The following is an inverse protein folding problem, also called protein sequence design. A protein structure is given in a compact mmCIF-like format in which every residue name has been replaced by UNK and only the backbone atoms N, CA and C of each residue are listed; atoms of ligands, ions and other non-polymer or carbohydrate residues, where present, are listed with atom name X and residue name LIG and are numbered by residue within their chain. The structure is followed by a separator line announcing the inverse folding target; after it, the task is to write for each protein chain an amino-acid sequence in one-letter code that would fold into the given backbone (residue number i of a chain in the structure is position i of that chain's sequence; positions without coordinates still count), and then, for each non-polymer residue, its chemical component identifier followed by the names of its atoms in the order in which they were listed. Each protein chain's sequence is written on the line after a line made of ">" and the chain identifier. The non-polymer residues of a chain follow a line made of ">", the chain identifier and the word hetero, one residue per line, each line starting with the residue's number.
data_IF_328787088976
#
_entry.id   IF_328787088976
#
_cell.length_a   1.000
_cell.length_b   1.000
_cell.length_c   1.000
_cell.angle_alpha   90.00
_cell.angle_beta   90.00
_cell.angle_gamma   90.00
#
_symmetry.space_group_name_H-M   'P 1'
#
loop_
_entity.id
_entity.type
_entity.pdbx_description
1 polymer ?
#
# COMPACT_ATOMS: atom_id res chain seq x y z
N UNK A 1 17.50 15.35 18.80
CA UNK A 1 17.52 14.05 18.24
C UNK A 1 18.87 13.33 18.53
N UNK A 2 18.51 12.08 19.75
CA UNK A 2 19.81 11.35 20.15
C UNK A 2 20.66 10.65 19.39
N UNK A 3 21.89 10.70 20.25
CA UNK A 3 23.01 10.66 18.87
C UNK A 3 22.89 8.96 18.33
N UNK A 4 22.43 7.88 19.05
CA UNK A 4 21.88 6.42 18.39
C UNK A 4 20.91 6.70 17.49
N UNK A 5 19.91 7.59 17.65
CA UNK A 5 18.88 8.31 16.79
C UNK A 5 19.47 8.44 15.15
N UNK A 6 20.45 9.11 15.48
CA UNK A 6 21.07 9.64 14.27
C UNK A 6 21.84 8.86 13.53
N UNK A 7 22.91 7.51 14.32
CA UNK A 7 23.40 6.49 13.44
C UNK A 7 22.42 5.82 13.02
N UNK A 8 21.27 5.41 14.18
CA UNK A 8 20.46 4.53 12.91
C UNK A 8 19.55 4.78 11.89
N UNK A 9 19.07 6.56 11.68
CA UNK A 9 18.99 7.27 10.61
C UNK A 9 19.27 7.27 9.48
N UNK A 10 21.30 6.94 9.36
CA UNK A 10 22.05 7.11 8.41
C UNK A 10 22.29 5.30 7.85
N UNK A 11 22.16 4.10 8.73
CA UNK A 11 22.19 3.06 8.49
C UNK A 11 20.32 2.83 8.17
N UNK A 12 19.65 3.58 8.14
CA UNK A 12 18.25 3.42 7.82
C UNK A 12 18.49 3.88 5.98
N UNK A 13 18.93 5.00 5.89
CA UNK A 13 19.32 5.45 4.59
C UNK A 13 19.51 4.47 3.12
N UNK A 14 21.33 3.49 4.00
CA UNK A 14 22.12 3.13 3.54
C UNK A 14 21.64 1.87 2.99
N UNK A 15 20.60 1.29 4.14
CA UNK A 15 19.65 0.10 3.46
C UNK A 15 18.93 -0.13 2.65
N UNK A 16 18.49 1.45 2.04
CA UNK A 16 18.15 1.86 1.14
C UNK A 16 16.76 1.54 0.79
N UNK A 17 15.83 1.20 -0.30
CA UNK A 17 14.65 0.94 -0.28
C UNK A 17 13.26 1.98 -0.98
N UNK A 18 12.22 2.23 -0.75
CA UNK A 18 11.63 3.07 -1.50
C UNK A 18 11.59 4.37 -0.22
N UNK A 19 11.46 5.73 -0.82
CA UNK A 19 11.04 6.68 -0.09
C UNK A 19 10.23 6.62 1.20
N UNK A 20 9.13 5.55 1.36
CA UNK A 20 8.34 5.41 2.46
C UNK A 20 8.93 4.53 3.65
N UNK A 21 9.89 3.15 3.09
CA UNK A 21 10.55 2.52 3.72
C UNK A 21 11.95 2.96 4.87
N UNK A 22 12.11 3.55 3.52
CA UNK A 22 13.08 4.63 4.76
C UNK A 22 12.67 5.41 5.71
N UNK A 23 11.89 6.37 5.52
CA UNK A 23 10.85 6.65 6.44
C UNK A 23 10.45 6.29 7.58
N UNK A 24 9.78 5.11 7.39
CA UNK A 24 9.26 4.05 8.08
C UNK A 24 9.95 3.88 8.93
N UNK A 25 11.79 3.20 8.44
CA UNK A 25 12.65 2.74 9.49
C UNK A 25 12.90 3.71 10.22
N UNK A 26 13.03 5.49 9.94
CA UNK A 26 13.83 6.13 10.63
C UNK A 26 12.88 6.71 11.99
N UNK A 27 11.67 6.59 11.35
CA UNK A 27 10.70 6.46 12.60
C UNK A 27 10.46 5.22 13.62
N UNK A 28 10.89 4.74 13.45
CA UNK A 28 10.82 3.23 14.18
C UNK A 28 12.32 4.27 15.01
N UNK A 29 13.42 4.08 14.23
CA UNK A 29 14.43 4.47 14.93
C UNK A 29 14.15 5.62 16.22
N UNK A 30 13.45 6.41 15.67
CA UNK A 30 13.84 7.49 16.97
C UNK A 30 12.28 7.11 17.98
N UNK A 31 11.65 6.27 17.59
CA UNK A 31 11.13 5.55 18.58
C UNK A 31 11.84 4.69 19.78
N UNK A 32 12.50 3.85 18.81
CA UNK A 32 13.36 2.84 19.84
C UNK A 32 14.41 3.80 20.64
N UNK A 33 15.10 4.24 19.87
CA UNK A 33 16.19 5.27 20.62
C UNK A 33 15.51 6.23 22.30
N UNK A 34 14.22 6.60 21.55
CA UNK A 34 13.36 7.43 22.91
C UNK A 34 13.11 6.41 24.02
N UNK A 35 12.92 5.10 23.38
CA UNK A 35 12.72 3.98 24.69
C UNK A 35 13.66 3.67 25.16
N UNK A 36 14.98 3.33 24.78
CA UNK A 36 16.23 3.03 25.36
C UNK A 36 16.58 4.77 26.51
N UNK A 37 16.51 5.84 26.36
CA UNK A 37 16.86 7.05 26.84
C UNK A 37 15.47 7.00 28.45
N UNK A 38 14.35 6.85 28.01
CA UNK A 38 13.50 6.56 28.79
C UNK A 38 13.46 5.72 29.99
N UNK A 39 14.35 4.42 29.62
CA UNK A 39 14.72 3.18 30.62
C UNK A 39 16.46 3.63 30.98
N UNK A 40 16.65 5.15 30.97
CA UNK A 40 17.89 5.21 31.38
C UNK A 40 18.98 4.24 30.66
N UNK A 41 18.82 3.88 29.53
CA UNK A 41 19.92 3.45 28.90
C UNK A 41 20.82 4.24 27.70
N UNK A 42 21.89 4.38 28.20
CA UNK A 42 22.59 5.16 27.27
C UNK A 42 23.59 4.77 26.56
N UNK A 43 22.89 4.37 25.16
CA UNK A 43 23.74 4.16 23.66
C UNK A 43 23.60 4.87 23.07
N UNK A 44 24.54 5.02 22.23
CA UNK A 44 24.90 5.99 21.13
C UNK A 44 24.93 5.58 20.01
N UNK A 45 25.35 4.60 19.90
CA UNK A 45 25.70 3.51 18.80
C UNK A 45 24.95 2.48 18.55
N UNK A 46 24.78 1.89 17.17
CA UNK A 46 24.21 0.49 17.05
C UNK A 46 25.07 -0.59 17.65
N UNK A 47 26.68 -0.17 17.49
CA UNK A 47 27.73 -1.29 17.84
C UNK A 47 27.35 -1.31 19.12
N UNK A 48 27.09 -0.57 20.25
CA UNK A 48 26.18 -1.18 21.83
C UNK A 48 25.74 -1.79 21.85
N UNK A 49 24.43 -1.86 20.96
CA UNK A 49 22.88 -2.57 20.56
C UNK A 49 23.25 -4.22 21.55
N UNK A 50 22.40 -4.71 22.60
CA UNK A 50 22.48 -5.79 22.33
C UNK A 50 21.01 -6.16 22.29
N UNK A 51 20.52 -7.68 22.56
CA UNK A 51 19.72 -8.39 21.64
C UNK A 51 18.30 -8.23 23.56
N UNK A 52 19.04 -7.55 24.82
CA UNK A 52 18.14 -7.02 25.83
C UNK A 52 17.12 -6.01 25.30
N UNK A 53 18.13 -4.89 24.82
CA UNK A 53 17.72 -3.61 24.07
C UNK A 53 16.34 -4.11 23.82
N UNK A 54 16.61 -4.35 22.45
CA UNK A 54 15.51 -5.26 21.38
C UNK A 54 14.22 -5.62 22.05
N UNK A 55 14.91 -6.78 22.63
CA UNK A 55 13.59 -7.24 23.43
C UNK A 55 13.26 -6.40 24.25
N UNK A 56 13.37 -5.56 25.05
CA UNK A 56 12.61 -4.77 25.71
C UNK A 56 11.70 -3.79 24.90
N UNK A 57 11.85 -2.96 23.87
CA UNK A 57 11.57 -2.34 23.34
C UNK A 57 10.14 -3.07 22.72
N UNK A 58 10.38 -4.14 22.04
CA UNK A 58 9.35 -4.81 21.66
C UNK A 58 8.61 -5.44 22.62
N UNK A 59 8.50 -5.65 23.81
CA UNK A 59 7.97 -6.40 24.22
C UNK A 59 7.34 -5.39 25.55
N UNK A 60 7.52 -4.11 25.43
CA UNK A 60 6.97 -2.48 25.98
C UNK A 60 5.94 -1.86 24.95
N UNK A 61 6.20 -2.33 23.81
CA UNK A 61 5.14 -2.30 22.26
C UNK A 61 4.18 -3.08 22.33
N UNK A 62 4.44 -3.94 23.10
CA UNK A 62 3.53 -5.11 22.97
C UNK A 62 2.28 -5.20 24.11
N UNK A 63 3.06 -4.70 25.13
CA UNK A 63 2.76 -4.53 26.15
C UNK A 63 1.32 -3.25 26.15
N UNK A 64 1.81 -2.29 24.81
CA UNK A 64 0.80 -1.01 24.83
C UNK A 64 -0.11 -1.66 23.94
N UNK A 65 -0.13 -3.13 23.61
CA UNK A 65 -1.42 -3.05 22.85
C UNK A 65 -1.07 -3.13 20.77
N UNK A 66 0.09 -3.04 20.88
CA UNK A 66 0.64 -3.24 19.19
C UNK A 66 0.50 -4.39 19.12
N UNK A 67 -0.14 -4.36 17.41
CA UNK A 67 -0.59 -5.52 16.42
C UNK A 67 0.75 -6.59 16.21
N UNK A 68 0.72 -7.61 16.55
CA UNK A 68 1.54 -8.82 15.92
C UNK A 68 2.73 -7.87 14.60
N UNK A 69 1.73 -7.99 13.68
CA UNK A 69 2.30 -7.23 12.60
C UNK A 69 2.70 -6.50 12.44
N UNK A 70 2.15 -4.94 12.95
CA UNK A 70 2.85 -3.90 13.41
C UNK A 70 4.89 -4.76 13.93
N UNK A 71 4.87 -5.11 15.12
CA UNK A 71 5.91 -5.42 15.45
C UNK A 71 6.54 -6.34 14.71
N UNK A 72 6.15 -7.56 14.19
CA UNK A 72 6.88 -8.17 13.07
C UNK A 72 7.88 -6.99 11.95
N UNK A 73 6.48 -6.18 11.19
CA UNK A 73 7.62 -5.09 10.63
C UNK A 73 8.29 -4.44 11.50
N UNK A 74 8.43 -3.81 12.33
CA UNK A 74 9.54 -2.72 13.30
C UNK A 74 10.68 -3.97 13.23
N UNK A 75 10.26 -5.37 14.04
CA UNK A 75 11.37 -5.85 13.72
C UNK A 75 12.14 -6.31 12.96
N UNK A 76 11.49 -6.28 11.33
CA UNK A 76 12.20 -6.50 10.22
C UNK A 76 13.27 -5.45 10.03
N UNK A 77 12.84 -3.93 10.41
CA UNK A 77 13.15 -2.49 10.15
C UNK A 77 14.77 -2.53 11.31
N UNK A 78 14.68 -3.28 12.31
CA UNK A 78 15.70 -3.43 13.47
C UNK A 78 16.86 -4.57 13.09
N UNK A 79 16.45 -5.22 12.15
CA UNK A 79 17.42 -6.11 11.86
C UNK A 79 18.20 -5.92 9.95
N UNK A 80 17.46 -5.11 9.63
CA UNK A 80 17.87 -4.47 7.94
C UNK A 80 19.00 -3.68 8.50
N UNK A 81 18.83 -2.39 10.10
CA UNK A 81 19.80 -1.37 9.98
C UNK A 81 20.54 -2.02 10.51
N UNK A 82 20.25 -2.90 11.86
CA UNK A 82 21.44 -3.88 12.39
C UNK A 82 22.55 -4.71 11.45
N UNK A 83 21.91 -5.57 10.24
CA UNK A 83 22.61 -6.26 8.91
C UNK A 83 23.77 -4.95 8.34
N UNK A 84 23.02 -3.68 8.31
CA UNK A 84 23.72 -2.58 7.63
C UNK A 84 24.82 -1.92 8.21
N UNK A 85 24.59 -2.00 9.55
CA UNK A 85 25.96 -2.08 10.83
C UNK A 85 26.92 -3.08 11.13
N UNK A 86 26.67 -3.90 10.22
CA UNK A 86 27.95 -5.18 10.10
C UNK A 86 27.34 -5.83 11.44
N UNK A 87 26.28 -5.83 11.97
CA UNK A 87 25.86 -6.70 13.09
C UNK A 87 25.65 -7.57 12.99
N UNK A 88 25.82 -8.52 11.86
CA UNK A 88 25.19 -9.68 11.36
C UNK A 88 24.52 -10.88 12.36
N UNK A 89 25.76 -11.30 13.11
CA UNK A 89 24.94 -11.74 14.56
C UNK A 89 24.12 -11.85 15.40
N UNK A 90 24.14 -9.83 15.77
CA UNK A 90 22.81 -9.79 16.29
C UNK A 90 21.41 -9.76 15.66
N UNK A 91 21.28 -9.87 14.45
CA UNK A 91 20.73 -9.41 13.39
C UNK A 91 20.04 -10.38 13.26
N UNK A 92 20.50 -11.66 13.20
CA UNK A 92 19.94 -13.53 13.04
C UNK A 92 19.79 -13.71 14.30
N UNK A 93 20.42 -13.09 15.45
CA UNK A 93 19.97 -13.92 16.45
C UNK A 93 18.72 -14.72 17.07
N UNK A 94 18.38 -15.58 17.63
CA UNK A 94 17.32 -16.22 17.75
C UNK A 94 16.60 -15.40 19.25
N UNK A 95 17.75 -14.95 19.91
CA UNK A 95 17.36 -14.10 21.09
C UNK A 95 16.25 -12.61 20.75
N UNK A 96 16.56 -12.45 19.43
CA UNK A 96 15.63 -11.36 18.97
C UNK A 96 14.69 -12.32 17.41
N UNK A 97 14.47 -13.48 17.47
CA UNK A 97 13.37 -13.77 16.32
C UNK A 97 12.33 -13.95 16.84
N UNK A 98 11.23 -13.48 15.99
CA UNK A 98 10.00 -13.07 16.65
C UNK A 98 9.36 -14.72 17.10
N UNK A 99 10.12 -15.31 17.33
CA UNK A 99 9.05 -16.84 18.26
C UNK A 99 9.58 -16.09 20.17
N UNK A 100 11.03 -16.22 19.69
CA UNK A 100 11.53 -15.76 21.27
C UNK A 100 10.83 -14.02 21.99
N UNK A 101 10.67 -13.02 20.87
CA UNK A 101 9.83 -12.43 21.31
C UNK A 101 8.39 -11.99 21.29
N UNK A 102 7.58 -13.86 21.33
CA UNK A 102 6.54 -13.67 21.52
C UNK A 102 5.64 -12.95 20.61
N UNK A 103 6.23 -12.50 19.30
CA UNK A 103 5.53 -11.90 18.56
C UNK A 103 4.91 -12.75 16.94
N UNK A 104 5.17 -14.21 16.92
CA UNK A 104 5.20 -14.64 16.24
C UNK A 104 2.89 -14.93 15.93
N UNK A 105 3.06 -15.65 14.69
CA UNK A 105 1.85 -16.08 14.39
C UNK A 105 0.32 -14.85 13.93
N UNK A 106 1.27 -13.60 13.40
CA UNK A 106 0.62 -12.98 12.51
C UNK A 106 -0.24 -12.95 11.97
N UNK A 107 -1.62 -12.83 11.32
CA UNK A 107 -2.69 -13.49 10.53
C UNK A 107 -2.09 -12.59 9.45
N UNK A 108 -2.05 -13.44 8.03
CA UNK A 108 -1.77 -12.72 7.14
C UNK A 108 -3.22 -12.44 5.75
N UNK A 109 -3.92 -13.13 6.48
CA UNK A 109 -5.38 -12.60 5.92
C UNK A 109 -5.93 -11.06 5.80
N UNK A 110 -6.68 -10.52 4.68
CA UNK A 110 -6.86 -9.67 4.44
C UNK A 110 -7.68 -8.70 5.13
N UNK A 111 -7.09 -7.23 5.61
CA UNK A 111 -7.51 -6.70 6.92
C UNK A 111 -9.05 -5.90 6.08
N UNK A 112 -9.45 -6.01 4.99
CA UNK A 112 -10.27 -4.89 4.25
C UNK A 112 -11.19 -6.58 3.22
N UNK A 113 -12.58 -5.90 3.07
CA UNK A 113 -13.56 -6.39 1.85
C UNK A 113 -13.49 -6.01 0.75
N UNK A 114 -14.28 -6.59 -0.09
CA UNK A 114 -14.47 -5.70 -1.43
C UNK A 114 -16.13 -4.80 -0.83
N UNK A 115 -15.58 -3.27 -1.53
CA UNK A 115 -16.62 -2.88 -1.21
C UNK A 115 -17.96 -2.83 -1.61
N UNK A 116 -19.03 -2.67 -0.97
CA UNK A 116 -20.27 -3.06 -1.51
C UNK A 116 -21.22 -2.10 -2.19
N UNK A 117 -21.60 -3.22 -3.31
CA UNK A 117 -22.24 -1.36 -4.49
C UNK A 117 -22.92 -0.61 -3.76
N UNK A 118 -23.49 -0.89 -2.82
CA UNK A 118 -24.46 0.52 -2.15
C UNK A 118 -23.96 1.49 -1.87
N UNK A 119 -23.06 0.65 -0.99
CA UNK A 119 -21.80 1.57 -0.65
C UNK A 119 -20.94 2.31 -1.86
N UNK A 120 -20.48 1.40 -2.50
CA UNK A 120 -19.54 2.25 -3.22
C UNK A 120 -20.64 3.93 -4.00
N UNK A 121 -21.95 3.39 -4.29
CA UNK A 121 -22.31 4.08 -4.71
C UNK A 121 -22.71 5.55 -4.04
N UNK A 122 -23.20 5.52 -3.06
CA UNK A 122 -23.31 6.53 -1.45
C UNK A 122 -21.91 7.32 -1.70
N UNK A 123 -20.72 6.60 -1.53
CA UNK A 123 -19.33 7.64 -1.60
C UNK A 123 -19.37 8.42 -2.32
N UNK A 124 -19.41 7.92 -4.00
CA UNK A 124 -19.18 7.96 -5.06
C UNK A 124 -20.37 9.53 -4.82
N UNK A 125 -21.65 9.17 -5.06
CA UNK A 125 -22.23 10.28 -5.07
C UNK A 125 -21.64 11.76 -3.90
N UNK A 126 -21.79 11.40 -2.80
CA UNK A 126 -20.59 12.48 -1.52
C UNK A 126 -19.61 12.84 -2.35
N UNK A 127 -18.55 12.25 -2.75
CA UNK A 127 -17.24 12.52 -3.19
C UNK A 127 -17.58 13.73 -4.71
N UNK A 128 -18.62 13.08 -5.51
CA UNK A 128 -18.81 14.19 -6.43
C UNK A 128 -18.88 15.11 -6.15
N UNK A 129 -20.12 15.54 -5.38
CA UNK A 129 -20.80 16.75 -4.64
C UNK A 129 -19.48 17.65 -3.96
N UNK A 130 -18.09 17.56 -3.51
CA UNK A 130 -17.26 18.00 -3.25
C UNK A 130 -16.32 17.73 -3.83
N UNK A 131 -15.65 17.40 -4.69
CA UNK A 131 -14.71 17.41 -5.77
C UNK A 131 -15.23 16.21 -7.37
N UNK A 132 -15.18 17.10 -7.90
CA UNK A 132 -15.52 15.88 -9.78
C UNK A 132 -13.88 15.47 -9.77
N UNK A 133 -12.99 15.45 -9.57
CA UNK A 133 -11.78 15.01 -10.07
C UNK A 133 -11.54 13.94 -8.67
N UNK A 134 -11.43 14.23 -7.86
CA UNK A 134 -11.82 13.11 -6.73
C UNK A 134 -12.68 11.93 -6.61
N UNK A 135 -14.07 12.39 -7.45
CA UNK A 135 -14.91 11.10 -7.72
C UNK A 135 -14.25 10.55 -8.76
N UNK A 136 -13.57 10.91 -10.14
CA UNK A 136 -12.99 10.52 -11.15
C UNK A 136 -12.09 9.15 -10.60
N UNK A 137 -11.66 9.80 -10.10
CA UNK A 137 -10.62 9.46 -9.54
C UNK A 137 -10.90 7.85 -8.88
N UNK A 138 -11.63 8.01 -8.18
CA UNK A 138 -12.08 7.00 -7.44
C UNK A 138 -13.29 5.73 -8.18
N UNK A 139 -13.36 6.40 -9.15
CA UNK A 139 -14.73 5.14 -9.65
C UNK A 139 -13.54 4.67 -10.94
N UNK A 140 -12.14 5.72 -11.42
CA UNK A 140 -11.19 4.77 -11.93
C UNK A 140 -10.51 3.66 -10.91
N UNK A 141 -10.38 4.18 -10.10
CA UNK A 141 -9.32 3.11 -8.90
C UNK A 141 -10.74 1.77 -8.74
N UNK A 142 -12.32 1.84 -8.79
CA UNK A 142 -13.33 0.79 -8.74
C UNK A 142 -13.19 -0.09 -9.52
N UNK A 143 -12.80 0.52 -11.57
CA UNK A 143 -13.50 -0.32 -12.23
C UNK A 143 -11.33 -0.88 -13.17
N UNK A 144 -10.77 -0.05 -12.72
CA UNK A 144 -9.56 -0.62 -13.36
C UNK A 144 -8.71 -1.36 -11.69
N UNK A 145 -9.26 -1.42 -10.49
CA UNK A 145 -8.58 -2.51 -9.83
C UNK A 145 -6.89 -0.74 -8.79
N UNK A 146 -6.71 0.07 -9.13
CA UNK A 146 -5.86 0.90 -8.89
C UNK A 146 -5.46 0.91 -7.49
N UNK A 147 -4.57 1.15 -6.99
CA UNK A 147 -3.71 1.55 -5.98
C UNK A 147 -4.01 2.84 -5.36
N UNK A 148 -4.45 3.33 -4.57
CA UNK A 148 -4.46 5.08 -4.10
C UNK A 148 -3.44 5.74 -4.70
N UNK A 149 -2.14 5.67 -4.71
CA UNK A 149 -1.38 6.03 -5.52
C UNK A 149 -1.57 6.60 -7.06
N UNK A 150 -1.81 4.91 -7.82
CA UNK A 150 -1.91 4.51 -8.94
C UNK A 150 -3.34 5.56 -9.22
N UNK A 151 -4.38 5.66 -8.50
CA UNK A 151 -5.58 6.33 -8.90
C UNK A 151 -5.24 7.80 -8.66
N UNK A 152 -4.43 8.57 -7.61
CA UNK A 152 -4.43 9.60 -7.63
C UNK A 152 -3.23 10.54 -9.01
N UNK A 153 -2.50 9.48 -9.50
CA UNK A 153 -1.47 9.88 -10.48
C UNK A 153 -1.74 9.14 -12.09
N UNK A 154 -3.15 8.99 -11.63
CA UNK A 154 -4.18 8.02 -13.42
C UNK A 154 -4.59 8.94 -14.15
N UNK A 155 -4.57 10.31 -14.10
CA UNK A 155 -4.01 11.83 -14.97
C UNK A 155 -3.68 11.60 -15.99
N UNK A 156 -1.90 11.23 -15.63
CA UNK A 156 -0.75 10.81 -16.86
C UNK A 156 -0.76 10.30 -17.81
N UNK A 157 -1.96 8.81 -17.54
CA UNK A 157 -2.41 7.86 -18.52
C UNK A 157 -3.57 8.22 -19.25
N UNK A 158 -4.57 8.96 -18.90
CA UNK A 158 -6.54 8.88 -19.49
C UNK A 158 -5.83 9.03 -20.90
N UNK A 159 -4.96 10.15 -21.72
CA UNK A 159 -4.83 10.00 -23.18
C UNK A 159 -4.14 8.77 -23.78
N UNK A 160 -3.64 7.81 -22.74
CA UNK A 160 -3.17 6.66 -23.43
C UNK A 160 -3.83 5.75 -23.21
N UNK A 161 -4.90 5.68 -22.04
CA UNK A 161 -5.98 4.49 -21.96
C UNK A 161 -7.03 4.62 -23.15
N UNK A 162 -7.79 5.75 -23.14
CA UNK A 162 -8.85 6.53 -24.08
C UNK A 162 -8.05 6.22 -25.68
N UNK A 163 -7.29 6.65 -25.92
CA UNK A 163 -6.40 6.01 -27.47
C UNK A 163 -6.52 4.20 -27.02
N UNK A 164 -6.00 3.14 -26.54
CA UNK A 164 -6.16 2.14 -26.36
C UNK A 164 -7.46 1.32 -26.35
N UNK A 165 -8.24 1.64 -25.84
CA UNK A 165 -9.75 1.47 -25.75
C UNK A 165 -10.91 1.51 -27.09
N UNK A 166 -10.11 3.00 -27.29
CA UNK A 166 -10.52 3.03 -29.04
C UNK A 166 -10.22 2.08 -29.76
N UNK A 167 -8.60 1.44 -29.36
CA UNK A 167 -8.58 0.29 -30.44
C UNK A 167 -9.23 -1.40 -30.24
N UNK A 168 -9.62 -1.36 -29.45
CA UNK A 168 -9.99 -2.39 -29.35
C UNK A 168 -9.37 -2.63 -27.62
N UNK A 169 -8.61 -2.43 -26.99
CA UNK A 169 -7.50 -3.15 -25.84
C UNK A 169 -8.14 -3.77 -25.05
N UNK A 170 -7.74 -5.05 -24.80
CA UNK A 170 -8.68 -5.75 -23.46
C UNK A 170 -7.75 -5.86 -22.41
N UNK A 171 -6.63 -5.10 -22.14
CA UNK A 171 -5.75 -4.37 -20.70
C UNK A 171 -5.34 -3.36 -20.99
N UNK A 172 -5.14 -2.66 -20.08
CA UNK A 172 -4.35 -1.47 -20.18
C UNK A 172 -3.63 -1.15 -18.86
N UNK A 173 -1.95 -0.26 -19.67
CA UNK A 173 -1.58 -0.32 -18.98
C UNK A 173 -1.39 0.92 -18.00
N UNK A 174 -0.60 0.47 -16.40
CA UNK A 174 -0.86 1.33 -15.33
C UNK A 174 0.58 1.20 -15.32
N UNK A 175 1.37 2.59 -15.40
CA UNK A 175 2.46 2.65 -15.17
C UNK A 175 2.93 3.90 -14.17
N UNK A 176 2.00 4.78 -13.60
CA UNK A 176 2.49 5.72 -12.47
C UNK A 176 1.90 5.72 -11.47
N UNK A 177 2.44 5.67 -10.35
CA UNK A 177 2.19 5.51 -9.00
C UNK A 177 2.36 3.93 -8.52
N UNK A 178 2.74 3.45 -9.54
CA UNK A 178 2.47 1.70 -9.34
C UNK A 178 4.19 1.28 -8.20
N UNK A 179 3.79 0.30 -7.37
CA UNK A 179 4.83 -0.07 -5.99
C UNK A 179 6.13 -0.65 -6.86
N UNK A 180 7.31 0.68 -6.48
CA UNK A 180 8.15 0.06 -6.64
C UNK A 180 8.66 0.84 -7.99
N UNK A 181 7.32 1.81 -8.76
CA UNK A 181 8.22 1.77 -10.10
C UNK A 181 7.76 0.70 -11.25
N UNK A 182 7.35 -0.34 -10.97
CA UNK A 182 7.57 -1.36 -11.64
C UNK A 182 5.74 -1.28 -12.52
N UNK A 183 5.76 -1.01 -13.88
CA UNK A 183 4.47 -1.16 -14.84
C UNK A 183 3.51 -2.36 -14.69
N UNK A 184 2.52 -2.46 -14.67
CA UNK A 184 1.70 -3.43 -14.51
C UNK A 184 0.89 -3.26 -15.98
N UNK A 185 -0.22 -4.56 -16.14
CA UNK A 185 -1.43 -4.49 -16.97
C UNK A 185 -2.56 -4.82 -16.09
N UNK A 186 -3.45 -4.23 -16.65
CA UNK A 186 -4.93 -4.62 -15.55
C UNK A 186 -5.77 -4.91 -16.82
N UNK A 187 -6.33 -5.87 -16.76
CA UNK A 187 -8.03 -6.50 -17.55
C UNK A 187 -8.96 -5.50 -17.38
N UNK A 188 -9.26 -5.35 -18.70
CA UNK A 188 -10.76 -4.35 -19.32
C UNK A 188 -11.88 -5.09 -18.64
N UNK A 189 -12.28 -5.55 -17.37
CA UNK A 189 -13.25 -6.47 -17.17
C UNK A 189 -14.79 -6.02 -17.40
N UNK A 190 -15.04 -4.38 -17.61
CA UNK A 190 -16.16 -3.95 -18.05
C UNK A 190 -16.02 -2.88 -19.10
N UNK A 191 -16.21 -3.14 -20.37
CA UNK A 191 -15.53 -2.11 -21.45
C UNK A 191 -15.99 -1.07 -21.41
N UNK A 192 -17.40 -0.94 -21.22
CA UNK A 192 -18.28 -0.08 -21.28
C UNK A 192 -17.99 1.17 -20.38
N UNK A 193 -18.27 0.78 -18.90
CA UNK A 193 -17.71 1.13 -17.52
C UNK A 193 -16.39 1.98 -17.54
N UNK A 194 -15.23 1.42 -18.10
CA UNK A 194 -14.10 1.37 -18.04
C UNK A 194 -13.57 2.76 -19.20
N UNK A 195 -14.47 2.25 -20.12
CA UNK A 195 -14.56 4.18 -21.56
C UNK A 195 -15.20 5.22 -20.92
N UNK A 196 -16.29 5.19 -19.80
CA UNK A 196 -17.33 6.05 -19.19
C UNK A 196 -16.52 6.75 -18.89
N UNK A 197 -15.76 6.11 -17.22
CA UNK A 197 -15.00 6.76 -16.78
C UNK A 197 -13.81 7.51 -16.66
N UNK A 198 -13.00 6.72 -18.54
CA UNK A 198 -11.80 7.78 -18.71
C UNK A 198 -12.37 8.32 -19.31
N UNK A 199 -13.75 8.73 -20.46
CA UNK A 199 -13.78 10.06 -21.01
C UNK A 199 -14.50 11.03 -20.08
N UNK A 200 -14.94 10.61 -18.85
CA UNK A 200 -15.50 11.53 -17.67
C UNK A 200 -13.97 11.98 -17.64
N UNK A 201 -13.31 11.33 -17.04
CA UNK A 201 -11.87 12.02 -16.44
C UNK A 201 -11.29 12.87 -17.02
N UNK A 202 -11.12 12.07 -18.33
CA UNK A 202 -10.54 13.49 -19.79
C UNK A 202 -10.65 14.68 -19.22
N UNK A 203 -12.37 14.88 -19.50
CA UNK A 203 -13.33 16.00 -19.35
C UNK A 203 -13.00 16.72 -18.13
N UNK A 204 -13.01 15.93 -17.52
CA UNK A 204 -13.04 16.85 -16.07
C UNK A 204 -11.24 17.10 -16.09
N UNK A 205 -10.44 16.64 -16.24
CA UNK A 205 -8.58 17.02 -16.98
C UNK A 205 -8.61 18.26 -17.67
N UNK A 206 -9.02 18.28 -19.02
CA UNK A 206 -9.12 19.18 -19.61
C UNK A 206 -9.55 20.51 -19.64
N UNK A 207 -10.30 20.50 -18.06
CA UNK A 207 -10.94 21.85 -17.50
C UNK A 207 -10.02 22.18 -16.48
N UNK A 208 -9.01 21.48 -16.12
CA UNK A 208 -8.02 21.53 -14.63
C UNK A 208 -6.47 21.04 -15.10
N UNK A 209 -6.03 22.14 -15.99
CA UNK A 209 -4.58 21.85 -16.86
C UNK A 209 -4.47 19.93 -16.80
N UNK A 210 -4.60 19.48 -16.83
CA UNK A 210 -4.47 17.72 -16.96
C UNK A 210 -4.52 17.33 -15.65
N UNK A 211 -4.87 17.87 -14.64
CA UNK A 211 -4.84 17.31 -13.61
C UNK A 211 -6.32 16.99 -12.64
N UNK A 212 -6.46 16.16 -11.99
CA UNK A 212 -8.08 15.30 -11.37
C UNK A 212 -7.88 15.93 -10.13
N UNK A 213 -6.59 15.83 -9.26
CA UNK A 213 -6.11 16.25 -7.89
C UNK A 213 -5.06 16.95 -8.45
N UNK A 214 -6.05 18.45 -7.69
CA UNK A 214 -5.22 19.76 -8.16
C UNK A 214 -4.25 19.88 -7.17
N UNK A 215 -3.53 19.01 -6.45
CA UNK A 215 -2.55 19.59 -4.99
C UNK A 215 -0.98 19.89 -6.13
N UNK A 216 -0.17 20.13 -4.93
CA UNK A 216 1.35 20.59 -5.62
C UNK A 216 2.36 19.90 -5.17
N UNK A 217 1.86 19.14 -4.72
CA UNK A 217 2.57 17.55 -4.77
C UNK A 217 2.38 16.34 -4.62
N UNK A 218 2.86 15.02 -4.34
CA UNK A 218 2.07 13.84 -4.24
C UNK A 218 1.77 13.88 -2.81
N UNK A 219 2.23 14.14 -1.90
CA UNK A 219 1.70 13.72 -0.39
C UNK A 219 0.80 14.87 -0.23
N UNK A 220 0.60 15.87 -0.66
CA UNK A 220 -0.79 16.39 -0.40
C UNK A 220 -1.67 16.09 -1.40
N UNK A 221 -1.50 15.61 -2.61
CA UNK A 221 -2.49 14.74 -3.01
C UNK A 221 -2.89 13.23 -2.70
N UNK A 222 -2.39 12.70 -2.20
CA UNK A 222 -2.33 11.80 -1.11
C UNK A 222 -3.49 11.86 0.11
N UNK A 223 -3.04 12.77 1.04
CA UNK A 223 -3.76 13.35 1.98
C UNK A 223 -5.00 13.90 1.65
N UNK A 224 -5.20 14.59 0.53
CA UNK A 224 -6.17 14.68 0.08
C UNK A 224 -7.17 13.51 -0.26
N UNK A 225 -7.09 12.79 -1.23
CA UNK A 225 -7.36 11.51 -1.55
C UNK A 225 -7.99 10.47 0.18
N UNK A 226 -7.11 10.22 0.94
CA UNK A 226 -7.32 9.70 2.42
C UNK A 226 -8.31 10.47 2.75
N UNK A 227 -8.31 11.52 3.35
CA UNK A 227 -9.23 12.22 4.07
C UNK A 227 -10.00 12.81 3.51
N UNK A 228 -10.40 12.75 2.25
CA UNK A 228 -11.59 12.97 1.83
C UNK A 228 -12.58 12.22 1.76
N UNK A 229 -12.01 11.00 1.33
CA UNK A 229 -12.54 9.57 1.15
C UNK A 229 -13.29 8.58 2.69
N UNK A 230 -12.22 9.25 3.09
CA UNK A 230 -12.44 8.40 5.06
C UNK A 230 -14.15 9.46 5.38
N UNK A 231 -13.85 10.66 5.30
CA UNK A 231 -14.51 11.57 5.64
C UNK A 231 -16.16 11.08 4.81
N UNK A 232 -15.84 10.53 3.20
CA UNK A 232 -17.17 10.33 2.64
C UNK A 232 -17.72 8.96 3.44
N UNK A 233 -16.76 8.48 3.94
CA UNK A 233 -17.31 6.95 4.62
C UNK A 233 -16.37 5.52 4.31
N UNK A 234 -15.10 5.85 3.64
CA UNK A 234 -14.13 4.58 3.47
C UNK A 234 -13.55 4.32 4.26
N UNK A 235 -13.78 3.18 5.42
CA UNK A 235 -13.07 3.68 6.97
C UNK A 235 -12.97 1.95 7.05
N UNK A 236 -12.36 1.92 8.48
CA UNK A 236 -12.38 0.28 8.42
C UNK A 236 -11.91 -0.85 6.88
N UNK A 237 -12.70 -1.75 7.42
CA UNK A 237 -12.57 -2.83 6.53
C UNK A 237 -12.67 -2.51 5.20
N UNK A 238 -13.39 -1.26 4.92
CA UNK A 238 -13.97 -0.52 3.82
C UNK A 238 -13.27 0.50 3.51
N UNK A 239 -11.62 0.58 4.15
CA UNK A 239 -11.45 2.16 3.23
C UNK A 239 -11.04 1.90 1.85
N UNK A 240 -10.19 2.95 1.30
CA UNK A 240 -10.13 2.59 0.07
C UNK A 240 -9.58 1.93 -1.03
N UNK A 241 -8.84 1.16 -0.38
CA UNK A 241 -8.43 -0.11 -0.49
C UNK A 241 -9.21 -1.32 -0.90
N UNK A 242 -10.75 -1.13 -0.68
CA UNK A 242 -12.05 -1.96 -0.77
C UNK A 242 -12.15 -2.11 -2.08
N UNK A 243 -11.96 -0.93 -2.78
CA UNK A 243 -12.03 -0.95 -4.16
C UNK A 243 -11.63 -1.75 -4.89
N UNK A 244 -10.32 -2.18 -4.46
CA UNK A 244 -9.33 -2.89 -5.46
C UNK A 244 -9.68 -4.30 -5.05
N UNK A 245 -9.95 -4.62 -3.92
CA UNK A 245 -10.82 -5.91 -3.48
C UNK A 245 -11.88 -6.09 -4.32
N UNK A 246 -13.57 -5.06 -4.42
CA UNK A 246 -13.84 -5.16 -5.30
C UNK A 246 -13.71 -5.95 -6.71
N UNK A 247 -12.75 -4.67 -7.19
CA UNK A 247 -12.37 -5.13 -8.70
C UNK A 247 -11.87 -6.68 -8.42
N UNK A 248 -11.26 -7.05 -7.83
CA UNK A 248 -10.70 -8.31 -7.96
C UNK A 248 -11.40 -9.44 -8.24
N UNK A 249 -12.41 -9.30 -7.34
CA UNK A 249 -13.67 -10.42 -7.26
C UNK A 249 -14.58 -10.20 -8.66
N UNK A 250 -14.82 -9.29 -8.93
CA UNK A 250 -15.01 -8.92 -10.46
C UNK A 250 -14.09 -9.52 -11.70
N UNK A 251 -12.54 -9.36 -11.58
CA UNK A 251 -11.89 -9.94 -12.58
C UNK A 251 -11.77 -11.41 -12.34
N UNK A 252 -11.87 -11.97 -10.44
CA UNK A 252 -11.84 -13.43 -10.79
C UNK A 252 -13.11 -14.06 -11.64
N UNK A 253 -14.45 -13.50 -11.55
CA UNK A 253 -15.56 -13.92 -12.36
C UNK A 253 -15.65 -13.88 -13.62
N UNK A 254 -14.86 -12.38 -14.04
CA UNK A 254 -14.74 -12.67 -15.78
C UNK A 254 -13.60 -13.39 -16.54
N UNK A 255 -12.44 -13.43 -15.59
CA UNK A 255 -11.98 -14.67 -15.72
C UNK A 255 -12.31 -16.16 -15.87
N UNK A 256 -13.18 -16.28 -14.80
CA UNK A 256 -14.08 -17.78 -14.86
C UNK A 256 -14.95 -17.51 -16.04
N UNK A 257 -15.89 -16.28 -16.15
CA UNK A 257 -17.09 -16.88 -17.16
C UNK A 257 -16.21 -16.83 -19.36
N UNK A 258 -14.70 -16.45 -18.97
CA UNK A 258 -13.61 -16.68 -20.23
C UNK A 258 -13.28 -18.26 -20.33
N UNK A 259 -14.17 -18.94 -19.25
CA UNK A 259 -13.19 -20.56 -19.14
C UNK A 259 -12.31 -20.81 -18.29
N UNK A 260 -11.77 -19.51 -17.65
CA UNK A 260 -10.64 -20.32 -16.93
C UNK A 260 -10.75 -20.79 -15.83
N UNK A 261 -10.41 -21.95 -15.19
CA UNK A 261 -10.38 -22.73 -14.22
C UNK A 261 -10.31 -21.76 -13.05
N UNK A 262 -10.82 -21.66 -11.74
CA UNK A 262 -10.73 -21.18 -10.50
C UNK A 262 -9.14 -20.56 -10.34
N UNK A 263 -8.33 -21.69 -10.11
CA UNK A 263 -7.34 -21.76 -9.76
C UNK A 263 -6.37 -20.29 -10.90
N UNK A 264 -6.72 -20.67 -12.14
CA UNK A 264 -6.48 -19.66 -13.30
C UNK A 264 -6.53 -18.18 -13.21
N UNK A 265 -8.16 -18.40 -13.35
CA UNK A 265 -8.58 -16.93 -12.60
C UNK A 265 -7.53 -16.39 -11.17
N UNK A 266 -7.31 -17.01 -10.49
CA UNK A 266 -6.33 -16.29 -9.30
C UNK A 266 -5.87 -15.73 -9.59
N UNK A 267 -4.39 -16.59 -10.36
CA UNK A 267 -3.43 -16.55 -10.88
C UNK A 267 -2.86 -15.30 -11.77
N UNK A 268 -4.47 -15.63 -12.77
CA UNK A 268 -4.65 -13.95 -13.94
C UNK A 268 -4.88 -12.53 -12.98
N UNK A 269 -5.65 -13.18 -12.57
CA UNK A 269 -6.11 -11.31 -11.35
C UNK A 269 -5.02 -11.05 -10.54
N UNK A 270 -4.14 -12.01 -9.91
CA UNK A 270 -2.54 -11.53 -9.49
C UNK A 270 -1.87 -11.00 -9.69
N UNK A 271 -1.66 -11.17 -11.51
CA UNK A 271 -0.79 -10.67 -12.43
C UNK A 271 -1.16 -9.11 -12.85
N UNK A 272 -2.76 -8.87 -12.71
CA UNK A 272 -3.38 -7.77 -13.20
C UNK A 272 -2.92 -6.65 -12.04
N UNK A 273 -3.31 -7.46 -10.67
CA UNK A 273 -3.11 -6.66 -9.62
C UNK A 273 -1.28 -6.37 -9.14
N UNK A 274 -0.47 -7.07 -10.19
CA UNK A 274 0.65 -6.32 -10.03
C UNK A 274 1.45 -7.29 -8.59
N UNK A 275 1.13 -8.30 -8.20
CA UNK A 275 1.65 -9.69 -7.31
C UNK A 275 2.41 -10.66 -8.13
N UNK A 276 2.42 -10.33 -9.20
CA UNK A 276 3.14 -11.12 -10.40
C UNK A 276 2.42 -12.95 -10.52
N UNK A 277 3.38 -13.51 -10.88
CA UNK A 277 2.72 -14.79 -11.36
C UNK A 277 3.21 -15.84 -10.15
N UNK A 278 2.82 -16.66 -9.74
CA UNK A 278 2.35 -17.66 -8.80
C UNK A 278 1.49 -17.38 -7.60
N UNK A 279 0.87 -16.25 -7.23
CA UNK A 279 0.37 -15.30 -6.23
C UNK A 279 -0.87 -16.01 -5.82
N UNK A 280 -1.67 -16.71 -6.90
CA UNK A 280 -2.74 -16.74 -6.90
C UNK A 280 -3.70 -17.22 -5.48
N UNK A 281 -2.89 -18.25 -4.75
CA UNK A 281 -3.07 -18.34 -3.13
C UNK A 281 -2.87 -16.97 -2.38
N UNK A 282 -2.39 -16.32 -2.55
CA UNK A 282 -2.57 -14.97 -2.17
C UNK A 282 -3.62 -13.86 -2.39
N UNK A 283 -4.37 -14.11 -3.94
CA UNK A 283 -5.60 -13.60 -3.65
C UNK A 283 -6.63 -13.81 -3.42
N UNK A 284 -6.35 -15.11 -3.06
CA UNK A 284 -7.60 -16.20 -2.37
C UNK A 284 -7.50 -16.16 -1.16
N UNK A 285 -6.65 -15.71 -0.46
CA UNK A 285 -6.80 -15.55 0.94
C UNK A 285 -7.25 -14.06 1.46
N UNK A 286 -6.43 -12.98 0.45
CA UNK A 286 -6.33 -11.59 0.88
C UNK A 286 -7.37 -10.92 0.40
N UNK A 287 -7.72 -11.22 -0.74
CA UNK A 287 -8.99 -10.68 -1.74
C UNK A 287 -10.20 -11.63 -1.38
#
# INVERSE_FOLDING_TARGET
>A
MSRLAQDMKKLAHRAGGSHKTVHDREQMAQRFARHLLAQNIQVTSTSQLKARHIAGYIHERLAQGISLRTLQNEMAMVRSILAEAGRTHLSQSELISNQSLGISGASRDGTHRAIPDALYHQVLDRVHHIDAGLAASLQLARVMGLRGQEAVQCCQSLKTWDKQLAKGAERLSVIFGTKGGRPRMTQVTDREAVRQAVKEALNIAGERDGHLIDKPDLKSAMDYWHNHLRDAGLTGEYSPHSLRYAWAQDAIRYYEEQGLSHKEALAATSTDLGHGDGRGRYIEQVY
#
